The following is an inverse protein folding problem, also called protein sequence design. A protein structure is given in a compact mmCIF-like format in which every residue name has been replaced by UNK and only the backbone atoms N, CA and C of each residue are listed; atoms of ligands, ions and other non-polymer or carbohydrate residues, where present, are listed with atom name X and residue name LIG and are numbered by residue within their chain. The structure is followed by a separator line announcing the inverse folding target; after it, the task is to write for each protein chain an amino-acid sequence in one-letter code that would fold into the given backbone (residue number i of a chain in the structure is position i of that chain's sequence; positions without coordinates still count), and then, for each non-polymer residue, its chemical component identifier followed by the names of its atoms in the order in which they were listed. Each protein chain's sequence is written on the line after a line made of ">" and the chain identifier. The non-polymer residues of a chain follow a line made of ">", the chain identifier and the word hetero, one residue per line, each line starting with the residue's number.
data_IF_323675689064
#
_entry.id   IF_323675689064
#
_cell.length_a   1.000
_cell.length_b   1.000
_cell.length_c   1.000
_cell.angle_alpha   90.00
_cell.angle_beta   90.00
_cell.angle_gamma   90.00
#
_symmetry.space_group_name_H-M   'P 1'
#
loop_
_entity.id
_entity.type
_entity.pdbx_description
1 polymer ?
#
# COMPACT_ATOMS: atom_id res chain seq x y z
N UNK A 1 -8.38 25.51 1.25
CA UNK A 1 -6.75 25.32 2.06
C UNK A 1 -6.48 24.07 2.75
N UNK A 2 -5.85 22.85 2.29
CA UNK A 2 -5.33 21.82 2.80
C UNK A 2 -4.86 21.97 4.45
N UNK A 3 -5.80 21.16 5.00
CA UNK A 3 -5.82 21.20 6.22
C UNK A 3 -4.23 20.16 6.67
N UNK A 4 -3.29 21.19 6.85
CA UNK A 4 -2.07 20.30 7.07
C UNK A 4 -1.76 19.73 8.61
N UNK A 5 -2.07 18.79 8.61
CA UNK A 5 -2.06 18.38 10.30
C UNK A 5 -0.63 17.88 11.25
N UNK A 6 0.33 18.32 9.53
CA UNK A 6 1.84 18.26 10.13
C UNK A 6 2.66 19.64 10.21
N UNK A 7 3.78 19.73 10.86
CA UNK A 7 4.16 21.40 10.12
C UNK A 7 5.52 20.61 9.06
N UNK A 8 5.97 21.61 8.78
CA UNK A 8 6.92 21.50 7.42
C UNK A 8 7.90 20.96 8.12
N UNK A 9 8.76 21.35 9.00
CA UNK A 9 10.12 20.66 9.13
C UNK A 9 9.45 19.52 9.66
N UNK A 10 8.87 18.84 10.32
CA UNK A 10 8.53 17.53 10.66
C UNK A 10 8.31 16.54 8.80
N UNK A 11 7.76 17.47 8.40
CA UNK A 11 7.58 16.68 6.49
C UNK A 11 8.77 16.42 5.99
N UNK A 12 9.67 17.64 6.49
CA UNK A 12 11.17 17.46 5.61
C UNK A 12 12.25 16.56 5.90
N UNK A 13 12.04 16.39 7.51
CA UNK A 13 12.88 15.74 7.90
C UNK A 13 12.64 14.01 7.79
N UNK A 14 11.15 13.91 7.86
CA UNK A 14 10.76 12.29 7.57
C UNK A 14 10.61 12.01 6.28
N UNK A 15 10.69 12.73 5.18
CA UNK A 15 11.04 12.83 3.69
C UNK A 15 12.42 12.32 3.48
N UNK A 16 13.04 12.76 4.32
CA UNK A 16 14.54 12.34 3.89
C UNK A 16 14.83 10.99 4.38
N UNK A 17 14.29 11.44 5.91
CA UNK A 17 14.44 9.76 6.52
C UNK A 17 13.96 8.37 6.01
N UNK A 18 12.44 8.63 5.38
CA UNK A 18 11.74 7.68 4.27
C UNK A 18 12.56 7.34 3.02
N UNK A 19 12.91 8.54 2.44
CA UNK A 19 13.88 8.01 1.35
C UNK A 19 14.46 7.10 1.24
N UNK A 20 15.60 7.08 2.79
CA UNK A 20 16.64 6.42 3.37
C UNK A 20 15.87 4.90 3.10
N UNK A 21 15.52 4.68 4.81
CA UNK A 21 15.28 3.80 5.34
C UNK A 21 13.81 3.72 5.61
N UNK A 22 12.71 4.62 4.88
CA UNK A 22 11.31 3.84 4.86
C UNK A 22 10.91 2.99 3.66
N UNK A 23 9.84 2.65 3.74
CA UNK A 23 9.15 1.66 2.89
C UNK A 23 7.72 2.13 2.05
N UNK A 24 7.15 2.34 1.08
CA UNK A 24 6.15 2.29 0.58
C UNK A 24 5.74 0.97 -0.23
N UNK A 25 5.01 -0.14 0.13
CA UNK A 25 4.47 -0.91 -0.03
C UNK A 25 3.22 -1.36 -0.62
N UNK A 26 3.16 -1.87 -1.61
CA UNK A 26 1.69 -2.43 -2.15
C UNK A 26 1.56 -3.80 -2.66
N UNK A 27 1.00 -4.75 -1.74
CA UNK A 27 0.84 -5.95 -2.15
C UNK A 27 0.18 -7.07 -2.74
N UNK A 28 -1.03 -7.48 -3.81
CA UNK A 28 -1.90 -8.08 -4.10
C UNK A 28 -1.58 -9.80 -3.25
N UNK A 29 -3.00 -9.74 -2.43
CA UNK A 29 -3.02 -11.24 -1.45
C UNK A 29 -3.94 -12.40 -2.20
N UNK A 30 -3.87 -13.61 -2.05
CA UNK A 30 -5.20 -14.04 -2.00
C UNK A 30 -6.20 -14.36 -1.21
N UNK A 31 -7.26 -13.89 -1.41
CA UNK A 31 -8.72 -14.06 -0.65
C UNK A 31 -9.65 -14.43 -0.50
N UNK A 32 -10.05 -15.67 -0.69
CA UNK A 32 -11.11 -16.54 -1.55
C UNK A 32 -12.28 -15.80 -1.25
N UNK A 33 -12.74 -14.95 0.52
CA UNK A 33 -13.65 -14.28 0.00
C UNK A 33 -14.41 -13.20 -0.19
N UNK A 34 -13.40 -12.55 -0.90
CA UNK A 34 -13.73 -11.21 -1.52
C UNK A 34 -13.69 -11.63 -3.44
N UNK A 35 -14.69 -10.77 -3.51
CA UNK A 35 -15.62 -10.66 -5.04
C UNK A 35 -14.36 -11.58 -6.07
N UNK A 36 -12.76 -10.51 -6.15
CA UNK A 36 -12.11 -11.01 -6.91
C UNK A 36 -10.92 -12.15 -6.43
N UNK A 37 -10.90 -12.31 -5.59
CA UNK A 37 -10.64 -13.64 -5.07
C UNK A 37 -9.35 -13.12 -4.54
N UNK A 38 -9.11 -11.81 -4.27
CA UNK A 38 -7.68 -11.13 -3.92
C UNK A 38 -8.27 -9.98 -3.23
N UNK A 39 -7.20 -9.54 -1.94
CA UNK A 39 -6.94 -8.32 -1.46
C UNK A 39 -5.64 -7.36 -1.86
N UNK A 40 -6.27 -6.21 -1.97
CA UNK A 40 -4.98 -5.22 -2.42
C UNK A 40 -4.62 -4.83 -1.05
N UNK A 41 -3.27 -5.06 -0.22
CA UNK A 41 -2.57 -4.01 0.59
C UNK A 41 -1.76 -3.01 0.67
N UNK A 42 -1.72 -1.93 1.16
CA UNK A 42 -1.39 -0.93 0.67
C UNK A 42 -0.57 -0.53 2.44
N UNK A 43 0.80 -0.09 2.80
CA UNK A 43 1.67 0.11 4.12
C UNK A 43 2.57 0.69 3.38
N UNK A 44 2.44 1.57 4.46
CA UNK A 44 3.90 2.42 4.55
C UNK A 44 4.46 2.13 6.30
N UNK A 45 6.09 2.00 6.03
CA UNK A 45 6.43 1.23 6.94
C UNK A 45 7.65 1.92 7.26
N UNK A 46 8.48 1.92 8.75
CA UNK A 46 9.87 2.21 8.95
C UNK A 46 10.43 1.11 9.85
N UNK A 47 11.27 0.87 9.11
CA UNK A 47 12.63 -0.47 10.42
C UNK A 47 13.27 0.13 10.77
N UNK A 48 13.89 -0.27 12.15
CA UNK A 48 14.81 0.19 13.64
C UNK A 48 15.41 -1.24 13.55
N UNK A 49 16.57 -1.09 14.10
CA UNK A 49 17.09 -1.95 15.40
C UNK A 49 16.10 -1.65 16.65
N UNK A 50 15.90 -2.96 17.17
CA UNK A 50 15.14 -2.90 18.49
C UNK A 50 15.74 -1.78 19.51
N UNK A 51 16.94 -1.66 19.66
CA UNK A 51 17.71 -0.67 20.24
C UNK A 51 17.13 0.85 20.03
N UNK A 52 16.66 0.91 19.32
CA UNK A 52 15.99 2.42 18.36
C UNK A 52 14.29 2.77 18.59
N UNK A 53 14.30 1.43 18.84
CA UNK A 53 12.39 1.61 18.88
C UNK A 53 11.93 2.70 19.89
N UNK A 54 12.50 3.36 20.17
CA UNK A 54 11.96 4.75 20.87
C UNK A 54 11.76 5.73 19.94
N UNK A 55 12.48 6.01 18.82
CA UNK A 55 12.59 6.59 17.91
C UNK A 55 11.30 5.97 16.81
N UNK A 56 10.81 5.35 16.72
CA UNK A 56 9.81 4.76 16.49
C UNK A 56 8.19 5.12 16.61
N UNK A 57 8.52 5.15 18.39
CA UNK A 57 7.49 5.71 19.06
C UNK A 57 7.13 6.63 19.18
N UNK A 58 8.24 7.43 19.13
CA UNK A 58 8.33 8.96 18.83
C UNK A 58 7.42 9.77 17.49
N UNK A 59 8.08 8.72 16.55
CA UNK A 59 7.42 9.10 15.21
C UNK A 59 5.89 8.32 15.07
N UNK A 60 5.56 7.22 15.78
CA UNK A 60 3.81 7.16 15.96
C UNK A 60 3.39 8.36 16.43
N UNK A 61 3.65 8.10 17.84
CA UNK A 61 3.22 9.73 18.65
C UNK A 61 3.05 11.17 17.52
N UNK A 62 3.94 11.43 16.93
CA UNK A 62 4.01 12.53 15.83
C UNK A 62 2.83 12.48 14.47
N UNK A 63 2.56 11.22 14.08
CA UNK A 63 2.41 10.98 12.87
C UNK A 63 0.67 10.76 13.45
N UNK A 64 0.39 10.02 14.78
CA UNK A 64 -0.92 9.83 15.73
C UNK A 64 -1.62 8.90 14.84
N UNK A 65 -0.84 7.94 14.09
CA UNK A 65 -1.68 6.54 13.98
C UNK A 65 -0.90 6.05 13.33
N UNK A 66 -1.06 4.80 13.20
CA UNK A 66 -0.32 3.49 12.62
C UNK A 66 0.16 2.79 14.47
N UNK A 67 0.91 1.74 14.31
CA UNK A 67 1.52 1.24 15.50
C UNK A 67 3.05 0.45 15.20
N UNK A 68 3.96 0.68 16.13
CA UNK A 68 4.88 -0.13 16.38
C UNK A 68 5.03 -1.12 16.98
N UNK A 69 5.98 -2.55 16.46
CA UNK A 69 5.62 -3.65 16.69
C UNK A 69 7.50 -4.11 16.50
N UNK A 70 7.73 -4.96 17.63
CA UNK A 70 9.17 -6.01 17.60
C UNK A 70 8.98 -7.23 16.76
N UNK A 71 10.27 -7.37 15.66
CA UNK A 71 9.82 -8.80 14.75
C UNK A 71 11.46 -9.03 15.35
N UNK A 72 11.79 -9.94 16.08
CA UNK A 72 13.49 -10.50 16.22
C UNK A 72 14.36 -9.21 16.47
N UNK A 73 15.64 -8.85 15.86
CA UNK A 73 16.42 -8.24 16.28
C UNK A 73 16.02 -6.58 15.92
N UNK A 74 14.89 -6.31 15.13
CA UNK A 74 14.23 -5.31 14.54
C UNK A 74 12.88 -4.58 15.12
N UNK A 75 12.60 -3.60 15.32
CA UNK A 75 11.48 -2.65 15.49
C UNK A 75 10.52 -2.07 13.90
N UNK A 76 9.60 -2.57 13.81
CA UNK A 76 8.56 -1.58 12.75
C UNK A 76 7.84 -0.55 13.13
N UNK A 77 7.55 0.69 12.84
CA UNK A 77 6.68 1.49 12.54
C UNK A 77 5.48 0.78 11.33
N UNK A 78 4.53 0.78 11.44
CA UNK A 78 3.47 0.43 10.03
C UNK A 78 2.05 0.97 10.38
N UNK A 79 1.59 1.57 8.86
CA UNK A 79 0.57 2.60 9.04
C UNK A 79 -0.17 1.53 7.57
N UNK A 80 -1.42 1.23 7.04
CA UNK A 80 -2.05 0.13 6.58
C UNK A 80 -3.52 0.77 6.64
N UNK A 81 -4.03 1.40 7.14
CA UNK A 81 -5.41 1.79 7.46
C UNK A 81 -5.08 2.68 6.12
N UNK A 82 -6.24 2.70 5.27
CA UNK A 82 -6.45 3.67 4.21
C UNK A 82 -6.69 4.59 3.77
N UNK A 83 -7.93 5.05 4.64
CA UNK A 83 -8.08 6.92 4.77
C UNK A 83 -6.65 7.72 5.65
N UNK A 84 -6.64 6.81 7.08
CA UNK A 84 -5.24 7.34 7.47
C UNK A 84 -3.70 7.43 6.54
N UNK A 85 -3.39 6.47 5.71
CA UNK A 85 -2.67 6.33 4.90
C UNK A 85 -2.73 7.14 3.97
N UNK A 86 -3.67 7.49 3.30
CA UNK A 86 -3.94 8.64 2.14
C UNK A 86 -3.46 10.04 2.89
N UNK A 87 -4.69 10.61 4.03
CA UNK A 87 -4.08 11.80 4.82
C UNK A 87 -2.32 11.99 4.54
N UNK A 88 -1.69 11.26 5.52
CA UNK A 88 -0.44 11.09 5.35
C UNK A 88 0.19 11.08 4.38
N UNK A 89 0.21 10.46 3.06
CA UNK A 89 0.75 10.44 2.11
C UNK A 89 0.76 11.52 1.22
N UNK A 90 -0.57 12.41 1.30
CA UNK A 90 -0.92 13.40 0.50
C UNK A 90 0.13 14.63 1.13
N UNK A 91 0.69 14.32 2.30
CA UNK A 91 1.22 15.75 3.06
C UNK A 91 2.44 15.31 2.75
N UNK A 92 2.91 14.23 3.36
CA UNK A 92 4.72 13.81 2.90
C UNK A 92 4.80 13.75 1.33
N UNK A 93 4.31 13.16 0.30
CA UNK A 93 4.70 13.06 -0.52
C UNK A 93 5.36 13.96 -1.61
N UNK A 94 5.02 15.47 -1.39
CA UNK A 94 5.52 16.75 -1.99
C UNK A 94 6.89 16.66 -1.64
N UNK A 95 7.50 16.06 -0.66
CA UNK A 95 8.66 16.35 0.23
C UNK A 95 9.66 14.64 -0.49
N UNK A 96 9.19 13.75 -0.55
CA UNK A 96 10.14 12.64 -1.20
C UNK A 96 11.02 13.44 -2.40
N UNK A 97 11.76 12.48 -2.81
CA UNK A 97 12.82 12.50 -3.95
C UNK A 97 13.02 10.87 -4.46
N UNK A 98 13.49 10.24 -3.75
CA UNK A 98 13.18 8.71 -4.27
C UNK A 98 11.87 8.02 -4.26
N UNK A 99 11.51 8.03 -2.82
CA UNK A 99 9.93 7.26 -3.04
C UNK A 99 8.80 7.93 -3.53
N UNK A 100 9.03 9.63 -4.18
CA UNK A 100 7.76 10.18 -4.68
C UNK A 100 6.66 9.46 -5.64
N UNK A 101 7.48 8.51 -6.59
CA UNK A 101 6.48 7.60 -7.52
C UNK A 101 5.92 6.70 -7.03
N UNK A 102 6.38 6.00 -5.98
CA UNK A 102 5.73 4.96 -4.66
C UNK A 102 4.50 5.71 -4.09
N UNK A 103 4.95 6.89 -3.48
CA UNK A 103 4.14 7.39 -2.93
C UNK A 103 2.91 8.02 -3.52
N UNK A 104 3.00 8.61 -4.77
CA UNK A 104 2.57 8.85 -5.71
C UNK A 104 1.21 7.54 -6.34
N UNK A 105 1.85 6.29 -6.51
CA UNK A 105 0.93 5.66 -7.26
C UNK A 105 0.52 5.09 -6.20
N UNK A 106 0.53 4.84 -5.22
CA UNK A 106 -0.66 4.56 -3.83
C UNK A 106 -1.51 5.17 -3.48
N UNK A 107 -1.13 7.03 -3.79
CA UNK A 107 -2.22 7.72 -3.70
C UNK A 107 -3.39 7.48 -4.89
N UNK A 108 -2.66 7.43 -6.07
CA UNK A 108 -4.06 6.61 -6.98
C UNK A 108 -4.48 5.36 -6.78
N UNK A 109 -3.92 4.28 -6.39
CA UNK A 109 -4.61 3.39 -6.51
C UNK A 109 -5.73 3.27 -4.93
N UNK A 110 -5.52 4.01 -3.69
CA UNK A 110 -6.17 4.41 -2.56
C UNK A 110 -7.60 5.27 -3.42
N UNK A 111 -7.34 6.23 -4.21
CA UNK A 111 -8.57 6.72 -5.07
C UNK A 111 -9.06 5.84 -5.88
N UNK A 112 -8.57 5.27 -6.79
CA UNK A 112 -9.49 4.33 -7.53
C UNK A 112 -9.99 3.00 -6.87
N UNK A 113 -9.36 2.59 -5.77
CA UNK A 113 -10.00 1.45 -4.89
C UNK A 113 -12.07 1.39 -4.75
N UNK A 114 -13.00 2.60 -4.61
CA UNK A 114 -14.05 2.31 -4.85
C UNK A 114 -14.64 2.28 -6.24
N UNK A 115 -14.21 2.58 -7.19
CA UNK A 115 -14.42 1.80 -8.03
C UNK A 115 -13.98 0.89 -8.94
N UNK A 116 -12.82 0.55 -8.61
CA UNK A 116 -12.22 -0.97 -8.62
C UNK A 116 -13.11 -1.86 -8.48
N UNK A 117 -13.12 -1.84 -7.36
CA UNK A 117 -14.22 -2.95 -6.56
C UNK A 117 -15.54 -3.25 -7.47
N UNK A 118 -16.00 -2.76 -7.89
CA UNK A 118 -17.05 -2.56 -8.99
C UNK A 118 -17.20 -3.32 -10.40
N UNK A 119 -15.72 -3.37 -11.25
CA UNK A 119 -15.66 -3.65 -12.01
C UNK A 119 -13.97 -5.06 -12.20
N UNK A 120 -14.07 -5.87 -13.08
CA UNK A 120 -13.15 -6.93 -13.41
C UNK A 120 -11.57 -6.02 -14.02
N UNK A 121 -11.93 -5.39 -15.23
CA UNK A 121 -11.27 -4.29 -15.83
C UNK A 121 -10.33 -3.27 -14.59
N UNK A 122 -11.47 -2.95 -13.62
CA UNK A 122 -10.77 -1.25 -13.59
C UNK A 122 -9.90 -2.27 -11.85
N UNK A 123 -10.38 -3.16 -11.36
CA UNK A 123 -9.49 -3.85 -10.39
C UNK A 123 -8.36 -4.56 -10.99
N UNK A 124 -8.18 -5.21 -12.25
CA UNK A 124 -7.07 -5.28 -12.85
C UNK A 124 -6.20 -4.46 -13.36
N UNK A 125 -6.65 -3.18 -13.66
CA UNK A 125 -5.72 -1.85 -13.69
C UNK A 125 -5.45 -1.45 -12.63
N UNK A 126 -6.02 -1.24 -11.16
CA UNK A 126 -5.18 -1.31 -10.01
C UNK A 126 -4.08 -2.29 -9.89
N UNK A 127 -4.37 -3.36 -10.14
CA UNK A 127 -3.23 -4.79 -9.68
C UNK A 127 -1.94 -4.12 -10.60
N UNK A 128 -2.23 -3.69 -12.11
CA UNK A 128 -0.78 -3.37 -12.50
C UNK A 128 0.04 -2.22 -12.00
N UNK A 129 -0.53 -1.26 -11.24
CA UNK A 129 0.01 -0.51 -10.45
C UNK A 129 0.84 -1.20 -8.81
N UNK A 130 0.38 -1.75 -8.78
CA UNK A 130 0.75 -2.81 -7.48
C UNK A 130 2.34 -3.07 -8.25
N UNK A 131 2.01 -3.61 -9.47
CA UNK A 131 3.28 -4.11 -9.94
C UNK A 131 4.03 -3.02 -10.06
N UNK A 132 3.82 -2.29 -10.86
CA UNK A 132 5.02 -1.12 -10.71
C UNK A 132 5.21 -0.61 -9.58
N UNK A 133 4.66 -0.55 -8.59
CA UNK A 133 5.22 -0.22 -6.73
C UNK A 133 6.51 -1.05 -6.66
N UNK A 134 5.81 -2.54 -7.06
CA UNK A 134 6.90 -3.51 -6.46
C UNK A 134 8.06 -3.59 -7.45
N UNK A 135 8.16 -3.27 -8.57
CA UNK A 135 9.23 -3.22 -9.50
C UNK A 135 9.93 -2.23 -8.99
N UNK A 136 9.61 -0.94 -8.63
CA UNK A 136 10.15 0.45 -7.85
C UNK A 136 10.97 -0.02 -6.46
N UNK A 137 10.55 -1.13 -5.70
CA UNK A 137 11.14 -1.77 -4.44
C UNK A 137 12.30 -2.69 -4.79
N UNK A 138 11.98 -2.96 -6.51
CA UNK A 138 13.02 -4.26 -6.37
C UNK A 138 12.71 -5.45 -5.86
N UNK A 139 11.05 -5.58 -5.94
CA UNK A 139 10.99 -6.43 -5.17
C UNK A 139 10.94 -8.29 -5.93
N UNK A 140 12.03 -9.04 -5.20
CA UNK A 140 12.47 -9.94 -6.17
C UNK A 140 11.75 -10.98 -6.31
N UNK A 141 10.55 -11.40 -5.18
CA UNK A 141 9.98 -12.76 -4.09
C UNK A 141 8.57 -12.71 -4.45
N UNK A 142 8.10 -11.72 -5.42
CA UNK A 142 6.39 -11.82 -5.61
C UNK A 142 6.37 -12.51 -6.08
N UNK A 143 4.61 -13.45 -5.66
CA UNK A 143 4.38 -14.55 -5.75
C UNK A 143 3.24 -14.45 -6.75
N UNK A 144 2.64 -13.07 -6.36
CA UNK A 144 0.97 -12.70 -6.46
C UNK A 144 1.11 -11.44 -7.45
N UNK A 145 0.82 -11.80 -9.09
CA UNK A 145 0.74 -9.83 -9.51
C UNK A 145 -0.11 -10.12 -10.39
N UNK A 146 -0.47 -8.73 -11.00
CA UNK A 146 -1.74 -8.92 -11.97
C UNK A 146 -1.71 -9.91 -12.75
N UNK A 147 -0.80 -10.65 -13.51
CA UNK A 147 -1.41 -11.93 -14.04
C UNK A 147 -1.80 -12.62 -13.50
N UNK A 148 -1.15 -12.97 -12.50
CA UNK A 148 -1.58 -14.26 -11.41
C UNK A 148 -3.66 -13.79 -11.45
N UNK A 149 -3.66 -12.05 -10.99
CA UNK A 149 -4.97 -11.72 -11.06
C UNK A 149 -6.11 -11.92 -12.27
N UNK A 150 -5.77 -11.74 -13.32
CA UNK A 150 -5.98 -11.98 -14.34
C UNK A 150 -6.22 -13.60 -14.93
N UNK A 151 -5.26 -14.08 -14.91
CA UNK A 151 -6.26 -15.98 -14.83
C UNK A 151 -7.05 -16.42 -13.93
N UNK A 152 -7.21 -15.68 -12.81
CA UNK A 152 -8.17 -16.05 -11.57
C UNK A 152 -9.74 -14.91 -12.50
N UNK A 153 -9.41 -13.90 -12.53
CA UNK A 153 -10.55 -13.45 -13.17
C UNK A 153 -11.03 -14.07 -14.46
N UNK A 154 -10.63 -14.86 -15.65
CA UNK A 154 -11.00 -15.26 -16.76
C UNK A 154 -11.70 -16.30 -16.23
N UNK A 155 -10.95 -17.19 -15.25
CA UNK A 155 -11.93 -18.67 -14.93
C UNK A 155 -12.73 -18.50 -14.38
N UNK A 156 -13.37 -17.10 -13.52
CA UNK A 156 -14.38 -16.63 -12.69
C UNK A 156 -15.70 -16.95 -14.40
N UNK A 157 -15.11 -15.76 -14.85
CA UNK A 157 -16.13 -15.89 -16.16
C UNK A 157 -16.24 -16.70 -16.66
N UNK A 158 -15.59 -17.84 -16.89
CA UNK A 158 -15.99 -18.88 -18.00
C UNK A 158 -16.79 -19.98 -17.29
N UNK A 159 -16.57 -19.35 -15.73
CA UNK A 159 -17.91 -20.04 -14.85
C UNK A 159 -18.90 -19.96 -14.66
N UNK A 160 -19.05 -18.67 -14.82
CA UNK A 160 -20.26 -18.16 -14.97
C UNK A 160 -21.23 -18.23 -16.79
N UNK A 161 -20.47 -18.02 -18.04
CA UNK A 161 -20.68 -18.64 -19.04
C UNK A 161 -21.48 -19.91 -18.85
N UNK A 162 -20.74 -21.17 -17.76
CA UNK A 162 -21.35 -22.23 -18.24
C UNK A 162 -22.00 -22.95 -17.23
N UNK A 163 -22.56 -21.80 -16.58
CA UNK A 163 -23.74 -22.69 -15.40
C UNK A 163 -24.97 -22.32 -16.55
N UNK A 164 -25.75 -22.87 -16.38
CA UNK A 164 -27.22 -22.63 -16.69
C UNK A 164 -28.13 -22.20 -15.72
N UNK A 165 -28.84 -21.03 -16.45
CA UNK A 165 -29.76 -20.56 -15.76
C UNK A 165 -31.15 -21.30 -15.21
N UNK A 166 -30.91 -21.27 -13.97
CA UNK A 166 -31.95 -22.43 -13.28
C UNK A 166 -33.12 -21.74 -13.53
N UNK A 167 -34.26 -21.89 -14.11
CA UNK A 167 -35.62 -22.03 -14.12
C UNK A 167 -36.10 -21.87 -13.06
#
# INVERSE_FOLDING_TARGET
>A
MANTKYNKEFLLYLAGFVDSDGSIIAQIKPRQTYKFKHQLSLTFAVTQKTQRRWFLDKLADEIGVGYVYDSGSVSEYRLSEIKPLHNFLTQLQPFLKLKQKQANLVLKIIERLPSAKESPDKYLEVCTWVDQIAALNDSKTRKTTSETVRAVLDSLSEKKKSSPAAD
#
